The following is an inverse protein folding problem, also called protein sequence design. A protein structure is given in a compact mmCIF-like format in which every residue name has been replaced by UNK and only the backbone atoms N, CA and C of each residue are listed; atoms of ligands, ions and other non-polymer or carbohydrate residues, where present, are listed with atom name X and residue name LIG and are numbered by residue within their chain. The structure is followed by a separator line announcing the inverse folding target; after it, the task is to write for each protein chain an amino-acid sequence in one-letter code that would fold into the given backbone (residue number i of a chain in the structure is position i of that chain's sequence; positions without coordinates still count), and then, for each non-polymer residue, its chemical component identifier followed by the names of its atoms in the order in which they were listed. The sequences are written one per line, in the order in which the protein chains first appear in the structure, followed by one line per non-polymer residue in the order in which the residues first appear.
data_IF_896000035175
#
_entry.id   IF_896000035175
#
_cell.length_a   1.000
_cell.length_b   1.000
_cell.length_c   1.000
_cell.angle_alpha   90.00
_cell.angle_beta   90.00
_cell.angle_gamma   90.00
#
_symmetry.space_group_name_H-M   'P 1'
#
loop_
_entity.id
_entity.type
_entity.pdbx_description
1 polymer ?
#
# COMPACT_ATOMS: atom_id res chain seq x y z
N UNK A 1 24.56 4.56 7.13
CA UNK A 1 23.38 5.03 7.79
C UNK A 1 23.06 5.87 6.89
N UNK A 2 21.49 5.63 6.90
CA UNK A 2 21.13 7.70 5.36
C UNK A 2 20.99 8.03 5.95
N UNK A 3 21.22 9.03 6.99
CA UNK A 3 20.60 10.02 7.63
C UNK A 3 20.87 11.28 6.51
N UNK A 4 20.06 11.41 5.52
CA UNK A 4 19.87 12.77 4.34
C UNK A 4 18.75 12.87 4.97
N UNK A 5 18.40 14.44 5.34
CA UNK A 5 17.55 14.57 6.20
C UNK A 5 16.05 14.53 4.63
N UNK A 6 15.40 13.97 5.19
CA UNK A 6 13.73 14.46 4.27
C UNK A 6 13.65 15.37 3.94
N UNK A 7 13.32 15.69 2.97
CA UNK A 7 11.99 17.19 2.89
C UNK A 7 11.08 17.52 3.59
N UNK A 8 10.98 18.65 3.88
CA UNK A 8 10.31 19.32 5.15
C UNK A 8 8.32 18.59 4.42
N UNK A 9 8.19 17.69 5.60
CA UNK A 9 6.47 16.89 5.46
C UNK A 9 6.90 15.73 4.71
N UNK A 10 8.03 15.35 4.55
CA UNK A 10 8.09 13.55 3.83
C UNK A 10 8.45 12.76 5.46
N UNK A 11 8.09 12.05 5.37
CA UNK A 11 8.30 10.97 6.75
C UNK A 11 8.48 9.45 6.04
N UNK A 12 9.52 9.01 6.62
CA UNK A 12 9.49 7.25 6.12
C UNK A 12 8.85 6.43 6.25
N UNK A 13 7.76 7.05 6.45
CA UNK A 13 6.34 5.97 6.67
C UNK A 13 5.65 6.52 5.97
N UNK A 14 5.36 7.28 5.11
CA UNK A 14 4.80 8.37 4.73
C UNK A 14 5.77 7.49 2.83
N UNK A 15 7.04 7.38 2.85
CA UNK A 15 7.59 6.78 2.05
C UNK A 15 7.09 5.66 1.53
N UNK A 16 7.33 4.63 3.37
CA UNK A 16 6.60 3.21 2.88
C UNK A 16 5.43 2.93 2.58
N UNK A 17 4.31 4.05 2.78
CA UNK A 17 3.28 3.78 2.67
C UNK A 17 2.59 4.15 1.26
N UNK A 18 3.42 5.24 0.29
CA UNK A 18 3.60 5.30 -0.81
C UNK A 18 4.05 4.22 -1.90
N UNK A 19 5.03 3.18 -1.56
CA UNK A 19 5.37 2.15 -2.15
C UNK A 19 4.34 1.13 -2.15
N UNK A 20 3.87 0.96 -0.69
CA UNK A 20 2.73 -0.36 -0.70
C UNK A 20 1.52 -0.03 -1.71
N UNK A 21 1.44 0.79 -1.39
CA UNK A 21 0.16 1.67 -2.45
C UNK A 21 0.82 1.21 -3.78
N UNK A 22 1.90 1.80 -4.25
CA UNK A 22 2.09 1.64 -5.92
C UNK A 22 2.03 0.22 -5.81
N UNK A 23 2.89 -0.89 -5.28
CA UNK A 23 2.91 -1.77 -5.21
C UNK A 23 1.35 -2.73 -5.56
N UNK A 24 0.28 -2.09 -4.59
CA UNK A 24 -0.70 -2.61 -4.77
C UNK A 24 -1.70 -2.43 -6.18
N UNK A 25 -1.58 -0.96 -6.19
CA UNK A 25 -1.78 -0.57 -7.69
C UNK A 25 -1.40 -1.52 -8.98
N UNK A 26 -0.14 -2.11 -9.04
CA UNK A 26 0.51 -2.50 -9.96
C UNK A 26 -0.46 -3.86 -10.44
N UNK A 27 -0.23 -4.76 -9.28
CA UNK A 27 -0.31 -5.94 -8.84
C UNK A 27 -1.58 -6.96 -8.03
N UNK A 28 -2.12 -5.91 -7.68
CA UNK A 28 -3.82 -6.26 -6.78
C UNK A 28 -3.28 -7.47 -5.86
N UNK A 29 -2.68 -8.43 -5.63
CA UNK A 29 -2.09 -9.64 -4.81
C UNK A 29 -1.42 -9.17 -3.27
N UNK A 30 -2.70 -8.97 -2.10
CA UNK A 30 -2.14 -9.53 -1.40
C UNK A 30 -1.33 -10.50 -0.75
N UNK A 31 -0.94 -11.46 -0.92
CA UNK A 31 0.20 -12.26 -0.74
C UNK A 31 1.71 -11.58 -0.94
N UNK A 32 1.81 -10.86 -1.76
CA UNK A 32 2.99 -10.14 -2.68
C UNK A 32 3.04 -9.21 -1.58
N UNK A 33 1.94 -8.25 -1.04
CA UNK A 33 2.27 -7.29 0.15
C UNK A 33 3.12 -7.41 1.31
N UNK A 34 2.34 -8.77 1.75
CA UNK A 34 2.67 -8.94 3.06
C UNK A 34 4.21 -9.80 2.72
N UNK A 35 4.77 -10.50 2.11
CA UNK A 35 5.84 -10.82 2.05
C UNK A 35 7.32 -9.97 1.29
N UNK A 36 6.84 -8.56 0.93
CA UNK A 36 7.67 -7.74 0.59
C UNK A 36 7.61 -6.58 1.40
N UNK A 37 6.24 -6.36 2.05
CA UNK A 37 6.58 -5.28 3.25
C UNK A 37 6.13 -5.89 4.88
N UNK A 38 6.15 -7.31 4.84
CA UNK A 38 5.82 -7.58 5.93
C UNK A 38 4.55 -7.06 7.28
N UNK A 39 3.57 -6.87 6.23
CA UNK A 39 2.51 -6.29 6.82
C UNK A 39 1.50 -7.68 7.05
N UNK A 40 0.43 -6.98 7.83
CA UNK A 40 -0.61 -8.12 8.19
C UNK A 40 -1.70 -8.63 7.09
N UNK A 41 -2.05 -9.32 6.78
CA UNK A 41 -3.58 -9.74 5.63
C UNK A 41 -4.42 -8.91 5.72
N UNK A 42 -5.10 -7.97 7.05
CA UNK A 42 -6.08 -6.86 6.91
C UNK A 42 -5.53 -5.66 5.81
N UNK A 43 -4.03 -5.68 6.84
CA UNK A 43 -3.98 -4.40 5.85
C UNK A 43 -3.19 -4.35 4.75
N UNK A 44 -2.76 -5.70 4.02
CA UNK A 44 -2.73 -5.75 2.21
C UNK A 44 -3.98 -5.93 1.81
N UNK A 45 -5.02 -6.43 2.50
CA UNK A 45 -6.38 -6.09 1.90
C UNK A 45 -6.89 -4.89 1.22
N UNK A 46 -6.38 -4.02 2.69
CA UNK A 46 -6.79 -2.61 2.29
C UNK A 46 -6.07 -1.74 1.84
N UNK A 47 -4.99 -2.50 1.56
CA UNK A 47 -4.00 -1.59 0.50
C UNK A 47 -4.80 -1.80 -1.16
N UNK A 48 -4.99 -3.36 -1.36
CA UNK A 48 -5.63 -3.81 -2.52
C UNK A 48 -7.32 -2.92 -2.89
N UNK A 49 -8.00 -2.85 -1.62
CA UNK A 49 -9.46 -2.38 -1.80
C UNK A 49 -9.10 -0.66 -2.29
N UNK A 50 -7.98 -0.23 -1.30
CA UNK A 50 -7.67 0.90 -2.03
C UNK A 50 -7.18 1.50 -3.05
N UNK A 51 -6.60 0.67 -3.83
CA UNK A 51 -5.65 0.71 -5.12
C UNK A 51 -6.89 0.45 -6.47
N UNK A 52 -7.84 -0.83 -5.87
CA UNK A 52 -8.76 -1.02 -6.59
C UNK A 52 -10.24 -0.85 -6.23
N UNK A 53 -10.72 0.34 -5.76
CA UNK A 53 -12.07 0.55 -5.51
C UNK A 53 -13.48 0.24 -6.28
N UNK A 54 -13.07 -0.27 -7.73
CA UNK A 54 -13.56 -0.80 -9.05
C UNK A 54 -14.23 -1.96 -8.92
N UNK A 55 -12.95 -2.49 -7.86
CA UNK A 55 -13.24 -4.62 -8.08
C UNK A 55 -13.91 -4.71 -6.49
N UNK A 56 -14.27 -3.84 -5.42
CA UNK A 56 -15.08 -3.70 -4.15
C UNK A 56 -16.64 -3.12 -4.56
N UNK A 57 -16.35 -2.32 -5.50
CA UNK A 57 -17.83 -1.57 -5.57
C UNK A 57 -18.86 -2.78 -5.56
N UNK A 58 -19.30 -3.31 -4.65
CA UNK A 58 -20.54 -4.54 -4.66
C UNK A 58 -21.97 -3.55 -5.65
N UNK A 59 -22.62 -3.74 -6.80
CA UNK A 59 -23.62 -3.05 -7.45
C UNK A 59 -24.87 -3.23 -6.40
N UNK A 60 -24.68 -1.38 -7.31
CA UNK A 60 -26.12 -1.30 -6.30
C UNK A 60 -27.39 -2.07 -5.68
N UNK A 61 -27.89 -2.18 -4.65
CA UNK A 61 -29.44 -2.93 -4.65
C UNK A 61 -30.25 -2.31 -5.30
#
# INVERSE_FOLDING_TARGET
MLRGALPRGLTLSGLRQDRILDEAAETADPLRLMRLFGIAEQTAMRYVTAAHPERTTKLPR
#
